data_IF_333223715797
#
_entry.id   IF_333223715797
#
_cell.length_a   1.000
_cell.length_b   1.000
_cell.length_c   1.000
_cell.angle_alpha   90.00
_cell.angle_beta   90.00
_cell.angle_gamma   90.00
#
_symmetry.space_group_name_H-M   'P 1'
#
loop_
_entity.id
_entity.type
_entity.pdbx_description
1 polymer ?
#
# COMPACT_ATOMS: atom_id res chain seq x y z
N UNK A 1 44.24 -18.78 -41.74
CA UNK A 1 42.82 -18.29 -40.68
C UNK A 1 43.33 -17.10 -40.12
N UNK A 2 42.36 -16.04 -40.91
CA UNK A 2 43.04 -14.39 -40.04
C UNK A 2 41.78 -14.75 -38.54
N UNK A 3 42.84 -14.18 -37.43
CA UNK A 3 42.43 -14.13 -36.07
C UNK A 3 40.81 -13.46 -36.69
N UNK A 4 39.73 -13.59 -35.72
CA UNK A 4 38.64 -13.19 -35.53
C UNK A 4 38.79 -11.49 -35.11
N UNK A 5 38.48 -10.84 -35.80
CA UNK A 5 38.57 -9.47 -35.12
C UNK A 5 38.14 -9.30 -34.15
N UNK A 6 38.58 -8.71 -33.23
CA UNK A 6 38.13 -8.78 -31.75
C UNK A 6 36.63 -7.80 -31.58
N UNK A 7 35.77 -8.69 -31.78
CA UNK A 7 34.45 -7.83 -31.35
C UNK A 7 34.39 -6.94 -30.19
N UNK A 8 33.84 -5.86 -30.88
CA UNK A 8 33.35 -4.90 -29.78
C UNK A 8 33.01 -5.85 -28.67
N UNK A 9 33.72 -5.75 -27.32
CA UNK A 9 33.63 -6.71 -26.37
C UNK A 9 32.87 -5.27 -25.22
N UNK A 10 31.49 -5.26 -24.75
CA UNK A 10 30.58 -4.61 -23.72
C UNK A 10 31.61 -4.19 -22.91
N UNK A 11 32.64 -5.17 -22.57
CA UNK A 11 33.77 -4.67 -21.37
C UNK A 11 34.39 -3.76 -21.81
N UNK A 12 34.81 -2.93 -23.24
CA UNK A 12 35.88 -2.30 -23.69
C UNK A 12 35.05 -1.37 -23.72
N UNK A 13 33.65 -1.06 -24.11
CA UNK A 13 33.14 0.22 -23.75
C UNK A 13 33.26 1.85 -23.25
N UNK A 14 34.05 2.46 -23.40
CA UNK A 14 34.41 4.00 -23.57
C UNK A 14 33.11 4.10 -21.74
N UNK A 15 33.95 4.90 -20.81
CA UNK A 15 33.21 5.00 -19.87
C UNK A 15 31.80 5.82 -19.65
N UNK A 16 31.96 6.54 -20.42
CA UNK A 16 31.00 7.85 -20.72
C UNK A 16 29.50 6.82 -21.91
N UNK A 17 30.43 5.74 -22.57
CA UNK A 17 29.09 5.33 -23.20
C UNK A 17 28.10 4.34 -21.79
N UNK A 18 29.17 3.78 -21.61
CA UNK A 18 28.66 2.86 -20.38
C UNK A 18 27.70 3.72 -19.18
N UNK A 19 28.34 5.16 -18.74
CA UNK A 19 27.49 5.89 -17.77
C UNK A 19 25.99 6.35 -18.53
N UNK A 20 26.00 6.43 -20.15
CA UNK A 20 24.88 6.86 -20.64
C UNK A 20 23.65 5.37 -20.99
N UNK A 21 24.50 4.24 -21.01
CA UNK A 21 23.76 3.34 -20.80
C UNK A 21 23.09 2.86 -19.64
N UNK A 22 23.56 2.94 -18.52
CA UNK A 22 23.09 2.54 -17.07
C UNK A 22 21.88 3.58 -16.80
N UNK A 23 22.18 4.82 -17.35
CA UNK A 23 21.17 6.01 -16.57
C UNK A 23 19.99 5.83 -17.85
N UNK A 24 19.66 4.88 -18.46
CA UNK A 24 18.79 4.88 -19.73
C UNK A 24 18.51 3.36 -19.76
N UNK A 25 18.58 2.30 -18.25
CA UNK A 25 17.88 0.88 -18.36
C UNK A 25 16.61 1.51 -17.77
N UNK A 26 16.06 0.36 -17.86
CA UNK A 26 14.25 0.40 -17.65
C UNK A 26 14.35 0.53 -16.77
N UNK A 27 14.63 0.28 -15.37
CA UNK A 27 14.28 -0.26 -13.96
C UNK A 27 15.64 -0.31 -13.17
N UNK A 28 15.31 0.09 -11.91
CA UNK A 28 15.88 -0.49 -11.10
C UNK A 28 16.85 -2.04 -10.89
N UNK A 29 16.21 -3.18 -11.00
CA UNK A 29 16.35 -4.39 -11.23
C UNK A 29 17.37 -4.84 -13.22
N UNK A 30 16.81 -4.09 -13.74
CA UNK A 30 17.63 -4.34 -15.37
C UNK A 30 18.89 -3.45 -14.76
N UNK A 31 19.20 -2.41 -14.26
CA UNK A 31 20.56 -2.01 -13.63
C UNK A 31 20.96 -3.00 -12.58
N UNK A 32 20.91 -3.42 -11.47
CA UNK A 32 21.17 -4.53 -10.70
C UNK A 32 21.59 -5.67 -11.46
N UNK A 33 21.03 -6.43 -12.34
CA UNK A 33 21.47 -7.58 -13.31
C UNK A 33 22.35 -7.51 -14.02
N UNK A 34 22.54 -6.29 -14.79
CA UNK A 34 23.42 -5.32 -15.93
C UNK A 34 24.64 -5.06 -15.12
N UNK A 35 24.77 -5.22 -13.58
CA UNK A 35 25.98 -4.40 -12.73
C UNK A 35 26.69 -6.16 -12.59
N UNK A 36 25.52 -6.62 -11.83
CA UNK A 36 26.10 -8.59 -12.28
C UNK A 36 26.72 -8.95 -13.30
N UNK A 37 26.32 -8.52 -14.27
CA UNK A 37 26.55 -9.40 -15.70
C UNK A 37 28.06 -8.55 -16.60
N UNK A 38 28.26 -7.26 -15.87
CA UNK A 38 29.70 -6.43 -16.56
C UNK A 38 30.31 -5.74 -15.26
N UNK A 39 31.38 -6.32 -15.23
CA UNK A 39 32.49 -6.20 -14.27
C UNK A 39 32.60 -4.42 -14.97
N UNK A 40 32.96 -4.23 -16.04
CA UNK A 40 33.12 -3.20 -16.84
C UNK A 40 32.05 -1.88 -16.04
N UNK A 41 30.60 -2.41 -16.24
CA UNK A 41 29.43 -1.50 -16.09
C UNK A 41 29.65 -1.32 -14.33
N UNK A 42 30.06 -2.33 -13.05
CA UNK A 42 30.05 -1.98 -12.29
C UNK A 42 31.01 -1.06 -11.59
N UNK A 43 32.43 -1.04 -12.42
CA UNK A 43 33.40 -0.31 -12.32
C UNK A 43 33.17 1.42 -12.47
N UNK A 44 31.94 1.58 -13.20
CA UNK A 44 31.48 3.08 -14.06
C UNK A 44 30.50 3.43 -12.38
N UNK A 45 29.67 2.14 -11.87
CA UNK A 45 28.73 2.35 -11.04
C UNK A 45 29.77 3.08 -9.99
N UNK A 46 30.66 2.10 -9.40
CA UNK A 46 31.76 2.32 -8.28
C UNK A 46 31.68 4.18 -8.27
N UNK A 47 32.06 4.60 -9.48
CA UNK A 47 32.26 5.95 -9.47
C UNK A 47 31.12 6.90 -9.45
N UNK A 48 29.88 6.37 -10.67
CA UNK A 48 28.82 7.57 -10.55
C UNK A 48 27.05 6.76 -10.19
N UNK A 49 27.30 5.80 -8.85
CA UNK A 49 26.08 5.13 -8.67
C UNK A 49 25.00 6.19 -8.03
N UNK A 50 25.63 6.69 -7.48
CA UNK A 50 24.56 7.50 -6.85
C UNK A 50 23.60 8.73 -8.57
N UNK A 51 24.26 8.97 -8.90
CA UNK A 51 23.82 9.60 -10.51
C UNK A 51 23.22 8.84 -11.05
N UNK A 52 23.18 7.83 -11.63
CA UNK A 52 22.93 6.54 -12.52
C UNK A 52 21.32 5.77 -11.61
N UNK A 53 21.77 6.03 -10.03
CA UNK A 53 20.34 5.59 -9.37
C UNK A 53 19.79 6.57 -9.37
N UNK A 54 19.53 8.04 -9.28
CA UNK A 54 18.64 9.01 -9.41
C UNK A 54 18.03 9.32 -11.06
N UNK A 55 18.88 8.87 -11.90
CA UNK A 55 18.42 8.87 -12.97
C UNK A 55 17.61 7.84 -13.46
N UNK A 56 17.40 6.54 -13.04
CA UNK A 56 16.74 5.55 -13.17
C UNK A 56 15.27 5.73 -11.89
N UNK A 57 15.75 6.47 -11.04
CA UNK A 57 14.78 6.77 -10.34
C UNK A 57 13.29 7.57 -10.79
N UNK A 58 14.08 8.77 -11.87
CA UNK A 58 13.35 9.81 -12.91
C UNK A 58 13.06 9.25 -14.22
N UNK A 59 13.13 7.79 -14.26
CA UNK A 59 12.51 7.12 -15.68
C UNK A 59 11.04 6.99 -15.32
N UNK A 60 10.16 7.08 -14.54
CA UNK A 60 8.98 6.74 -14.07
C UNK A 60 8.62 5.34 -13.91
N UNK A 61 9.73 4.62 -14.19
CA UNK A 61 9.61 2.85 -13.76
C UNK A 61 8.93 2.63 -12.51
N UNK A 62 9.31 3.45 -11.56
CA UNK A 62 9.33 3.60 -10.17
C UNK A 62 8.35 4.84 -9.71
N UNK A 63 7.22 4.39 -8.86
CA UNK A 63 6.46 6.09 -8.93
C UNK A 63 7.22 6.61 -8.04
N UNK A 64 6.87 8.23 -8.05
CA UNK A 64 7.49 9.52 -7.49
C UNK A 64 7.30 9.05 -5.77
N UNK A 65 6.76 8.16 -4.98
CA UNK A 65 6.24 8.74 -3.72
C UNK A 65 7.34 7.08 -2.96
N UNK A 66 7.50 6.09 -3.94
CA UNK A 66 8.28 5.05 -3.71
C UNK A 66 9.93 5.57 -3.71
N UNK A 67 10.35 6.62 -4.45
CA UNK A 67 11.73 6.89 -4.85
C UNK A 67 12.53 7.29 -3.57
N UNK A 68 11.40 8.24 -2.77
CA UNK A 68 11.98 8.85 -1.86
C UNK A 68 12.04 7.85 -0.66
N UNK A 69 11.72 6.66 -0.44
CA UNK A 69 11.42 5.36 0.84
C UNK A 69 12.82 4.83 0.36
N UNK A 70 13.16 4.71 -0.89
CA UNK A 70 14.94 3.98 -1.60
C UNK A 70 15.73 4.96 -1.12
N UNK A 71 15.56 6.35 -1.38
CA UNK A 71 16.67 7.37 -1.11
C UNK A 71 17.03 7.49 0.89
N UNK A 72 15.44 7.13 1.69
CA UNK A 72 15.84 7.44 2.90
C UNK A 72 16.60 5.66 3.22
N UNK A 73 15.91 5.02 2.99
CA UNK A 73 17.16 3.83 3.14
C UNK A 73 18.69 3.91 2.63
N UNK A 74 18.97 4.43 1.76
CA UNK A 74 20.38 4.26 1.53
C UNK A 74 20.80 5.00 2.69
N UNK A 75 20.28 6.43 2.91
CA UNK A 75 20.95 7.21 4.04
C UNK A 75 20.84 7.09 5.15
N UNK A 76 20.14 6.05 5.62
CA UNK A 76 20.12 5.11 6.92
C UNK A 76 21.23 3.85 7.08
N UNK A 77 21.15 3.64 5.85
CA UNK A 77 22.48 2.23 5.55
C UNK A 77 23.66 2.85 5.29
N UNK A 78 23.39 3.87 5.36
CA UNK A 78 24.98 4.64 4.83
C UNK A 78 25.33 4.89 6.48
N UNK A 79 24.61 5.10 7.25
CA UNK A 79 25.48 5.65 8.84
C UNK A 79 25.16 6.91 9.16
N UNK A 80 24.50 8.09 8.10
CA UNK A 80 24.13 9.01 7.94
C UNK A 80 23.13 9.80 8.34
N UNK A 81 23.15 11.14 8.85
CA UNK A 81 21.74 11.35 9.42
C UNK A 81 21.00 12.07 8.50
N UNK A 82 19.87 11.68 8.02
CA UNK A 82 18.95 12.53 6.85
C UNK A 82 19.08 13.79 7.21
N UNK A 83 19.27 14.47 5.75
CA UNK A 83 19.33 15.87 5.65
C UNK A 83 18.28 16.94 6.56
N UNK A 84 18.39 17.27 8.27
CA UNK A 84 17.05 17.71 8.73
C UNK A 84 16.89 17.02 9.79
N UNK A 85 16.55 15.79 9.67
CA UNK A 85 15.70 14.69 10.71
C UNK A 85 16.68 14.96 11.75
N UNK A 86 16.07 15.13 13.07
CA UNK A 86 16.69 15.04 14.41
C UNK A 86 15.91 14.20 15.21
N UNK A 87 15.30 13.62 14.99
CA UNK A 87 14.05 12.85 16.00
C UNK A 87 13.12 12.34 14.96
N UNK A 88 12.47 11.32 16.07
CA UNK A 88 11.38 10.78 15.13
C UNK A 88 10.14 10.96 14.36
N UNK A 89 9.81 12.22 15.05
CA UNK A 89 8.60 13.21 14.53
C UNK A 89 9.04 14.28 13.12
N UNK A 90 10.63 14.53 13.31
CA UNK A 90 11.41 15.60 11.79
C UNK A 90 11.02 13.82 10.56
N UNK A 91 11.30 12.87 11.17
CA UNK A 91 11.23 11.86 10.16
C UNK A 91 10.24 11.32 9.57
N UNK A 92 8.90 11.36 10.63
CA UNK A 92 7.65 11.23 9.82
C UNK A 92 7.47 12.55 9.30
N UNK A 93 7.75 13.57 9.42
CA UNK A 93 7.12 14.39 8.85
C UNK A 93 7.42 14.80 7.58
N UNK A 94 9.51 14.38 7.20
CA UNK A 94 9.65 14.28 5.76
C UNK A 94 9.18 13.24 5.08
N UNK A 95 9.22 11.52 5.54
CA UNK A 95 8.06 10.74 5.26
C UNK A 95 7.46 11.01 4.22
N UNK A 96 5.98 11.87 5.45
CA UNK A 96 4.58 12.27 4.66
C UNK A 96 4.83 12.94 3.40
N UNK A 97 5.16 14.00 3.87
CA UNK A 97 6.07 15.27 2.50
C UNK A 97 6.26 14.83 1.10
N UNK A 98 7.58 13.81 1.64
CA UNK A 98 8.08 12.98 0.47
C UNK A 98 7.45 12.14 -0.15
N UNK A 99 6.28 10.88 0.42
CA UNK A 99 5.88 9.76 -0.20
C UNK A 99 4.50 9.89 -0.07
N UNK A 100 3.83 10.97 0.23
CA UNK A 100 2.07 10.70 -0.40
C UNK A 100 2.04 12.13 -1.06
N UNK A 101 0.72 12.11 -1.57
CA UNK A 101 0.02 13.71 -2.15
C UNK A 101 0.03 14.69 -1.28
N UNK A 102 -0.11 14.24 -0.04
CA UNK A 102 -1.12 14.86 1.24
C UNK A 102 0.34 15.53 2.01
N UNK A 103 -0.03 16.72 1.84
CA UNK A 103 0.69 18.10 2.70
C UNK A 103 -0.45 18.54 3.69
N UNK A 104 0.22 18.61 4.95
CA UNK A 104 0.04 19.57 5.69
C UNK A 104 -0.15 20.93 5.55
N UNK A 105 -1.40 21.77 5.49
CA UNK A 105 -0.84 23.60 4.96
C UNK A 105 -1.56 24.30 6.27
N UNK A 106 -0.08 24.81 6.98
CA UNK A 106 1.21 24.71 6.53
C UNK A 106 1.61 23.49 6.08
N UNK A 107 3.11 23.17 5.30
CA UNK A 107 3.45 22.47 5.18
C UNK A 107 4.42 22.35 6.55
N UNK A 108 3.92 21.21 7.34
CA UNK A 108 5.58 20.80 8.77
C UNK A 108 6.77 20.66 8.02
N UNK A 109 6.95 20.15 6.68
CA UNK A 109 7.90 19.60 6.30
C UNK A 109 8.14 20.91 4.79
N UNK A 110 9.14 21.84 5.39
CA UNK A 110 9.50 22.69 3.89
C UNK A 110 10.64 22.57 3.24
N UNK A 111 11.81 21.41 3.80
CA UNK A 111 12.47 21.14 2.91
C UNK A 111 13.01 20.69 1.39
N UNK A 112 14.04 21.01 0.91
CA UNK A 112 13.86 20.48 -0.40
C UNK A 112 13.82 18.70 -0.36
N UNK A 113 13.00 17.86 -1.14
CA UNK A 113 13.15 16.70 -2.04
C UNK A 113 14.32 15.82 -1.90
N UNK A 114 14.98 14.60 -0.85
CA UNK A 114 15.35 14.38 -0.87
C UNK A 114 16.13 13.64 -2.12
N UNK A 115 17.35 13.94 -2.17
CA UNK A 115 18.47 13.37 -3.42
C UNK A 115 19.64 12.65 -2.64
N UNK A 116 20.33 11.49 -3.62
CA UNK A 116 21.15 10.98 -3.13
C UNK A 116 22.64 11.51 -3.48
N UNK A 117 23.62 12.12 -2.67
CA UNK A 117 24.55 12.16 -2.51
C UNK A 117 25.95 11.63 -2.53
N UNK A 118 26.83 11.62 -3.47
CA UNK A 118 28.27 10.46 -3.65
C UNK A 118 28.56 10.71 -3.02
N UNK A 119 29.06 11.68 -2.73
CA UNK A 119 29.82 12.09 -1.32
C UNK A 119 29.74 11.57 -0.11
N UNK A 120 28.13 11.37 -0.09
CA UNK A 120 27.56 10.62 1.49
C UNK A 120 27.12 9.30 1.38
N UNK A 121 26.51 8.52 0.03
CA UNK A 121 26.21 7.72 -0.15
C UNK A 121 27.41 6.41 -0.86
N UNK A 122 28.09 5.55 -0.28
CA UNK A 122 28.62 5.09 -0.83
C UNK A 122 28.30 3.79 -1.72
N UNK A 123 28.62 3.89 -3.32
CA UNK A 123 28.10 3.06 -3.76
C UNK A 123 27.80 1.50 -3.32
N UNK A 124 28.72 1.00 -2.33
CA UNK A 124 28.91 -0.64 -1.50
C UNK A 124 27.25 -0.16 -1.34
N UNK A 125 26.93 0.91 -0.68
CA UNK A 125 25.28 1.21 0.06
C UNK A 125 24.60 1.02 -1.28
N UNK A 126 24.78 1.49 -1.95
CA UNK A 126 24.06 1.91 -3.23
C UNK A 126 23.75 0.33 -4.15
N UNK A 127 24.91 -0.53 -3.95
CA UNK A 127 24.05 -1.68 -4.34
C UNK A 127 23.64 -2.72 -3.45
N UNK A 128 23.63 -2.50 -2.27
CA UNK A 128 22.80 -3.49 -1.15
C UNK A 128 21.33 -2.74 -1.06
N UNK A 129 21.24 -1.34 -1.84
CA UNK A 129 20.10 -1.15 -1.95
C UNK A 129 19.22 -1.25 -3.29
N UNK A 130 20.06 -1.74 -4.47
CA UNK A 130 19.29 -2.53 -5.76
C UNK A 130 19.67 -3.81 -5.50
N UNK A 131 20.08 -4.45 -4.45
CA UNK A 131 19.57 -5.99 -4.16
C UNK A 131 18.69 -6.05 -3.24
N UNK A 132 18.49 -5.09 -2.66
CA UNK A 132 17.10 -4.99 -1.79
C UNK A 132 15.84 -4.51 -2.94
N UNK A 133 15.95 -4.16 -3.95
CA UNK A 133 14.85 -3.63 -5.20
C UNK A 133 14.58 -4.51 -5.43
N UNK A 134 15.57 -5.62 -6.18
CA UNK A 134 15.72 -6.73 -7.28
C UNK A 134 14.54 -7.76 -5.98
N UNK A 135 15.00 -7.69 -5.06
CA UNK A 135 14.11 -9.16 -3.95
C UNK A 135 12.78 -8.06 -3.81
N UNK A 136 12.44 -6.79 -3.23
CA UNK A 136 11.22 -6.55 -3.29
C UNK A 136 10.46 -6.34 -4.79
N UNK A 137 10.80 -6.62 -5.62
CA UNK A 137 9.98 -6.63 -7.14
C UNK A 137 9.60 -8.42 -6.76
N UNK A 138 10.69 -9.15 -6.46
CA UNK A 138 10.42 -10.72 -6.82
C UNK A 138 9.45 -10.76 -5.52
N UNK A 139 8.96 -10.44 -4.52
CA UNK A 139 8.46 -10.37 -3.41
C UNK A 139 6.76 -9.48 -4.04
N UNK A 140 6.85 -8.68 -4.92
CA UNK A 140 5.72 -8.19 -5.18
C UNK A 140 5.16 -8.83 -6.63
N UNK A 141 6.22 -9.66 -7.66
CA UNK A 141 5.27 -10.51 -8.61
C UNK A 141 4.38 -11.59 -7.49
N UNK A 142 5.50 -11.86 -6.76
CA UNK A 142 4.53 -13.35 -5.89
C UNK A 142 3.43 -12.61 -4.69
N UNK A 143 2.99 -11.70 -4.46
CA UNK A 143 2.06 -11.28 -3.36
C UNK A 143 1.09 -11.09 -4.44
N UNK A 144 1.11 -10.18 -6.04
CA UNK A 144 0.16 -10.06 -6.63
C UNK A 144 -0.42 -11.11 -7.01
N UNK A 145 0.27 -12.14 -7.68
CA UNK A 145 0.26 -13.79 -8.18
C UNK A 145 -0.63 -14.20 -7.41
N UNK A 146 -0.24 -14.42 -5.96
CA UNK A 146 -1.27 -14.80 -4.98
C UNK A 146 -2.63 -14.25 -4.52
N UNK A 147 -2.52 -13.28 -4.32
CA UNK A 147 -3.80 -12.34 -4.14
C UNK A 147 -4.61 -12.49 -4.88
N UNK A 148 -4.05 -12.03 -6.52
CA UNK A 148 -4.70 -12.12 -7.90
C UNK A 148 -5.47 -13.58 -7.40
N UNK A 149 -4.93 -14.80 -7.75
CA UNK A 149 -5.71 -15.67 -7.21
C UNK A 149 -7.01 -16.10 -6.47
N UNK A 150 -6.75 -15.51 -5.35
CA UNK A 150 -7.34 -15.50 -4.55
C UNK A 150 -8.92 -14.24 -4.79
N UNK A 151 -8.64 -13.32 -4.86
CA UNK A 151 -9.79 -12.38 -5.60
C UNK A 151 -10.45 -12.91 -7.06
N UNK A 152 -9.48 -13.99 -7.73
CA UNK A 152 -10.54 -14.78 -9.08
C UNK A 152 -11.32 -15.50 -8.63
N UNK A 153 -10.91 -16.36 -7.22
CA UNK A 153 -11.78 -17.41 -6.99
C UNK A 153 -12.81 -16.62 -5.86
N UNK A 154 -12.82 -15.32 -5.21
CA UNK A 154 -13.80 -15.15 -4.73
C UNK A 154 -15.36 -15.91 -5.40
N UNK A 155 -16.61 -15.70 -3.97
CA UNK A 155 -17.72 -15.61 -4.37
C UNK A 155 -18.16 -14.71 -5.44
N UNK A 156 -19.03 -14.88 -6.04
CA UNK A 156 -19.62 -13.84 -7.42
C UNK A 156 -20.53 -12.84 -6.67
N UNK A 157 -20.16 -11.33 -7.00
CA UNK A 157 -20.71 -9.87 -5.98
C UNK A 157 -21.91 -10.41 -6.62
N UNK A 158 -22.85 -9.30 -5.42
CA UNK A 158 -24.08 -9.58 -5.95
C UNK A 158 -24.93 -7.88 -5.98
N UNK A 159 -26.05 -8.17 -6.19
CA UNK A 159 -26.59 -6.39 -6.92
C UNK A 159 -27.94 -6.76 -5.98
N UNK A 160 -28.65 -5.59 -5.58
CA UNK A 160 -29.79 -5.58 -5.24
C UNK A 160 -30.68 -5.39 -6.51
N UNK A 161 -31.51 -6.37 -6.66
CA UNK A 161 -32.71 -6.24 -7.54
C UNK A 161 -33.67 -5.43 -7.74
N UNK A 162 -34.47 -5.28 -6.22
CA UNK A 162 -35.14 -4.00 -6.16
C UNK A 162 -34.58 -2.65 -5.68
N UNK A 163 -34.95 -1.69 -6.83
CA UNK A 163 -33.91 -0.32 -6.95
C UNK A 163 -34.42 0.31 -5.70
N UNK A 164 -35.68 0.09 -5.56
CA UNK A 164 -36.30 1.15 -4.08
C UNK A 164 -35.99 0.33 -2.76
N UNK A 165 -35.38 -0.90 -2.54
CA UNK A 165 -34.13 -1.44 -1.46
C UNK A 165 -33.74 -0.67 -0.72
N UNK A 166 -33.87 -0.66 0.55
CA UNK A 166 -32.54 0.98 1.47
C UNK A 166 -32.38 -0.65 2.86
N UNK A 167 -31.03 -0.49 3.13
CA UNK A 167 -30.68 -1.36 4.22
C UNK A 167 -30.83 -0.14 5.39
N UNK A 168 -31.87 -1.04 6.42
CA UNK A 168 -32.76 -0.52 7.43
C UNK A 168 -31.95 -1.19 8.64
N UNK A 169 -32.25 -0.49 9.68
CA UNK A 169 -31.89 -1.13 11.01
C UNK A 169 -33.14 -0.40 11.86
N UNK A 170 -34.47 -1.20 12.28
CA UNK A 170 -35.07 -0.83 12.70
C UNK A 170 -36.16 -2.00 14.08
N UNK A 171 -36.44 -1.20 15.16
CA UNK A 171 -37.37 -1.89 16.48
C UNK A 171 -38.54 -2.30 15.84
N UNK A 172 -38.88 -3.84 15.18
CA UNK A 172 -40.23 -4.35 15.21
C UNK A 172 -41.12 -4.56 16.35
N UNK A 173 -41.08 -3.56 16.92
CA UNK A 173 -42.29 -3.29 17.97
C UNK A 173 -41.95 -2.65 19.50
N UNK A 174 -42.16 -2.88 20.45
CA UNK A 174 -42.62 -2.17 21.95
C UNK A 174 -40.84 -2.18 22.89
N UNK A 175 -40.26 -3.34 22.44
CA UNK A 175 -39.12 -3.93 23.09
C UNK A 175 -38.03 -3.40 22.24
N UNK A 176 -36.81 -3.41 23.23
CA UNK A 176 -35.30 -3.33 22.74
C UNK A 176 -35.18 -4.79 21.82
N UNK A 177 -35.75 -5.09 22.87
CA UNK A 177 -34.84 -7.14 22.11
C UNK A 177 -35.58 -7.58 20.49
N UNK A 178 -36.22 -6.46 20.03
CA UNK A 178 -36.78 -6.51 18.59
C UNK A 178 -36.57 -5.88 17.22
N UNK A 179 -35.28 -5.84 17.65
CA UNK A 179 -34.64 -4.74 17.17
C UNK A 179 -33.53 -6.16 16.02
N UNK A 180 -33.99 -5.67 14.01
CA UNK A 180 -33.69 -6.11 13.50
C UNK A 180 -32.45 -5.25 12.64
N UNK A 181 -31.12 -5.74 13.17
CA UNK A 181 -29.70 -5.08 12.15
C UNK A 181 -29.92 -5.20 10.96
N UNK A 182 -29.51 -4.27 10.02
CA UNK A 182 -28.92 -4.14 8.56
C UNK A 182 -28.28 -5.71 8.32
N UNK A 183 -27.79 -6.15 8.58
CA UNK A 183 -27.13 -7.21 8.70
C UNK A 183 -28.18 -8.82 8.10
N UNK A 184 -28.98 -8.34 9.28
CA UNK A 184 -29.85 -9.30 8.78
C UNK A 184 -30.84 -9.45 7.84
N UNK A 185 -31.06 -8.58 7.18
CA UNK A 185 -31.85 -8.22 5.74
C UNK A 185 -31.18 -8.95 4.51
N UNK A 186 -31.92 -9.84 3.75
CA UNK A 186 -31.86 -10.46 2.75
C UNK A 186 -32.76 -9.76 1.55
N UNK A 187 -32.24 -8.64 1.09
CA UNK A 187 -33.07 -8.30 -0.34
C UNK A 187 -32.65 -9.79 -1.66
N UNK A 188 -33.63 -9.21 -2.64
CA UNK A 188 -33.75 -9.52 -3.49
C UNK A 188 -32.46 -9.27 -4.24
N UNK A 189 -31.58 -10.62 -4.80
CA UNK A 189 -30.28 -10.31 -5.24
C UNK A 189 -30.11 -10.61 -6.92
N UNK A 190 -29.06 -9.84 -7.75
CA UNK A 190 -29.05 -10.58 -8.94
C UNK A 190 -27.15 -10.59 -9.12
N UNK A 191 -26.87 -11.21 -9.73
CA UNK A 191 -25.36 -11.48 -10.03
C UNK A 191 -24.61 -11.09 -10.68
N UNK A 192 -23.60 -9.96 -10.49
CA UNK A 192 -23.40 -9.12 -11.39
C UNK A 192 -21.92 -10.05 -12.26
N UNK A 193 -22.20 -9.77 -13.65
CA UNK A 193 -21.24 -10.17 -14.46
C UNK A 193 -19.57 -9.57 -14.15
N UNK A 194 -18.98 -11.14 -13.90
CA UNK A 194 -17.35 -10.40 -13.81
C UNK A 194 -16.66 -10.01 -15.33
N UNK A 195 -15.48 -9.22 -15.22
CA UNK A 195 -14.78 -8.92 -16.09
C UNK A 195 -13.52 -8.98 -15.56
N UNK A 196 -12.81 -9.72 -15.65
CA UNK A 196 -11.09 -9.76 -15.68
C UNK A 196 -10.33 -8.57 -16.18
N UNK A 197 -9.93 -7.90 -14.97
CA UNK A 197 -8.74 -6.72 -15.99
C UNK A 197 -7.37 -7.63 -16.55
N UNK A 198 -7.36 -8.67 -16.38
CA UNK A 198 -6.14 -9.24 -16.51
C UNK A 198 -4.91 -9.45 -15.57
N UNK A 199 -3.98 -9.69 -16.25
CA UNK A 199 -2.44 -9.66 -15.04
C UNK A 199 -2.40 -8.30 -14.58
N UNK A 200 -1.56 -7.90 -13.45
CA UNK A 200 -1.50 -7.28 -12.53
C UNK A 200 -1.71 -5.39 -12.92
N UNK A 201 -1.79 -4.39 -13.60
CA UNK A 201 -1.52 -3.10 -13.47
C UNK A 201 -0.34 -2.20 -13.12
N UNK A 202 0.27 -1.41 -13.82
CA UNK A 202 1.24 -0.71 -13.47
C UNK A 202 1.18 -0.15 -11.85
N UNK A 203 -0.58 0.32 -11.56
CA UNK A 203 -0.50 0.79 -9.99
C UNK A 203 -0.96 -0.22 -9.03
N UNK A 204 -1.10 -1.39 -9.42
CA UNK A 204 -1.08 -2.48 -8.60
C UNK A 204 -0.05 -2.73 -7.77
N UNK A 205 1.55 -2.67 -9.41
CA UNK A 205 2.69 -3.06 -8.48
C UNK A 205 3.11 -2.29 -7.84
N UNK A 206 2.95 -0.59 -8.30
CA UNK A 206 3.61 0.54 -7.64
C UNK A 206 3.23 0.41 -6.23
N UNK A 207 1.98 0.19 -6.06
CA UNK A 207 1.44 0.03 -4.29
C UNK A 207 1.96 -0.86 -3.13
N UNK A 208 1.67 -2.07 -4.13
CA UNK A 208 2.60 -2.99 -3.36
C UNK A 208 4.29 -3.29 -3.01
N UNK A 209 4.94 -2.40 -4.33
CA UNK A 209 6.04 -1.86 -4.07
C UNK A 209 6.24 -1.11 -2.79
N UNK A 210 5.32 0.02 -2.89
CA UNK A 210 5.61 1.09 -2.00
C UNK A 210 5.34 0.71 -0.55
N UNK A 211 4.43 0.15 -0.53
CA UNK A 211 4.21 -0.75 1.05
C UNK A 211 5.53 -1.89 1.47
N UNK A 212 5.94 -2.50 0.51
CA UNK A 212 7.53 -3.27 0.95
C UNK A 212 8.44 -2.38 1.02
N UNK A 213 9.01 -1.29 0.40
CA UNK A 213 9.30 -0.21 0.74
C UNK A 213 9.51 0.62 2.18
N UNK A 214 8.22 0.59 2.53
CA UNK A 214 8.00 1.36 3.66
C UNK A 214 8.37 0.16 4.75
N UNK A 215 7.94 -1.11 4.64
CA UNK A 215 8.39 -2.52 5.64
C UNK A 215 9.99 -2.19 5.58
N UNK A 216 10.65 -1.98 4.37
CA UNK A 216 12.42 -1.77 4.43
C UNK A 216 12.79 -0.97 5.29
N UNK A 217 12.59 0.64 5.13
CA UNK A 217 12.81 1.40 5.71
C UNK A 217 12.55 1.43 7.05
N UNK A 218 11.79 0.48 7.43
CA UNK A 218 11.36 1.10 8.81
C UNK A 218 12.48 -0.42 9.18
N UNK A 219 12.96 -1.77 9.05
CA UNK A 219 13.35 -2.33 9.30
C UNK A 219 15.21 -1.55 9.26
N UNK A 220 15.16 -0.94 8.31
CA UNK A 220 16.85 -0.43 8.04
C UNK A 220 16.60 0.85 8.89
N UNK A 221 15.54 1.48 9.67
CA UNK A 221 15.80 2.48 10.34
C UNK A 221 15.81 1.67 12.23
N UNK A 222 14.87 0.75 12.34
CA UNK A 222 15.31 -0.18 13.45
C UNK A 222 16.63 -0.74 13.70
N UNK A 223 17.58 -1.14 12.75
CA UNK A 223 19.16 -1.70 12.64
C UNK A 223 19.79 -0.51 12.83
N UNK A 224 19.92 0.60 12.22
CA UNK A 224 20.53 1.90 12.63
C UNK A 224 20.24 1.59 14.55
N UNK A 225 18.94 2.28 14.67
CA UNK A 225 18.57 2.09 16.12
C UNK A 225 19.44 1.46 17.15
N UNK A 226 19.58 -0.10 16.72
CA UNK A 226 19.84 -0.93 17.75
C UNK A 226 21.54 -0.71 17.18
N UNK A 227 22.24 -0.48 16.86
CA UNK A 227 23.37 -0.20 15.75
C UNK A 227 24.16 1.04 16.97
N UNK A 228 23.05 2.38 17.19
CA UNK A 228 23.67 3.04 18.10
C UNK A 228 23.48 4.27 16.86
N UNK A 229 23.30 4.27 15.73
CA UNK A 229 23.69 4.92 14.55
C UNK A 229 22.78 6.35 14.72
N UNK A 230 22.01 6.23 15.12
CA UNK A 230 20.68 7.33 15.40
C UNK A 230 20.92 8.45 16.39
N UNK A 231 21.46 9.36 15.47
CA UNK A 231 21.70 10.75 16.91
C UNK A 231 20.33 11.34 17.55
N UNK A 232 19.36 10.17 17.58
CA UNK A 232 18.13 10.83 18.21
C UNK A 232 17.55 10.48 19.56
N UNK A 233 17.06 11.30 20.28
CA UNK A 233 16.25 11.57 21.62
C UNK A 233 16.38 10.16 21.57
N UNK A 234 16.41 9.37 23.32
CA UNK A 234 16.26 7.80 23.68
C UNK A 234 14.77 7.70 23.73
N UNK A 235 14.17 8.52 24.14
CA UNK A 235 12.29 8.28 23.49
C UNK A 235 11.97 7.94 22.27
N UNK A 236 12.87 8.63 21.11
CA UNK A 236 12.21 8.57 19.57
C UNK A 236 13.58 7.40 19.65
N UNK A 237 14.25 7.02 19.70
CA UNK A 237 15.08 5.61 19.66
C UNK A 237 14.20 4.38 20.22
N UNK A 238 13.41 4.96 21.15
CA UNK A 238 12.64 3.49 21.85
C UNK A 238 11.40 3.55 21.05
N UNK A 239 11.04 4.40 20.43
CA UNK A 239 9.96 4.91 19.81
C UNK A 239 9.61 4.06 18.23
N UNK A 240 10.82 4.15 17.45
CA UNK A 240 11.69 3.40 16.34
C UNK A 240 10.77 1.99 16.34
N UNK A 241 11.13 1.23 17.83
CA UNK A 241 10.37 -0.11 17.94
C UNK A 241 9.08 -0.60 17.98
N UNK A 242 8.30 0.38 17.76
CA UNK A 242 7.17 0.60 17.63
C UNK A 242 6.62 0.71 15.81
N UNK A 243 5.98 -0.36 15.71
CA UNK A 243 5.51 -0.21 14.04
C UNK A 243 4.53 1.02 13.75
N UNK A 244 4.43 2.09 14.43
CA UNK A 244 4.00 3.02 14.87
C UNK A 244 4.68 3.97 13.22
N UNK A 245 6.08 3.48 13.64
CA UNK A 245 7.04 4.39 12.45
C UNK A 245 6.86 3.98 11.43
N UNK A 246 6.26 2.75 10.99
CA UNK A 246 6.05 2.58 9.19
C UNK A 246 5.17 3.93 8.56
N UNK A 247 4.04 4.39 9.75
CA UNK A 247 3.37 5.29 9.72
C UNK A 247 4.18 6.64 9.47
N UNK A 248 4.46 6.78 8.18
CA UNK A 248 4.96 8.77 8.34
C UNK A 248 3.69 9.36 8.97
N UNK A 249 2.87 8.82 8.52
CA UNK A 249 1.81 9.36 9.18
C UNK A 249 1.21 9.72 10.75
N UNK A 250 1.55 10.43 11.45
CA UNK A 250 1.63 10.55 12.57
C UNK A 250 0.23 10.10 13.32
N UNK A 251 0.05 9.10 13.87
CA UNK A 251 -1.34 9.48 14.45
C UNK A 251 -1.54 10.17 15.66
N UNK A 252 -0.83 11.24 16.71
CA UNK A 252 -1.31 12.02 17.03
C UNK A 252 -2.30 13.14 16.02
N UNK A 253 -2.45 13.08 15.04
CA UNK A 253 -3.28 13.72 14.63
C UNK A 253 -4.67 13.03 14.97
N UNK A 254 -5.02 11.58 15.58
CA UNK A 254 -5.88 11.56 16.58
C UNK A 254 -6.86 12.27 17.36
N UNK A 255 -5.74 12.96 18.00
CA UNK A 255 -6.56 14.42 18.84
C UNK A 255 -6.83 15.28 18.32
N UNK A 256 -7.00 15.31 16.92
CA UNK A 256 -7.01 16.41 16.30
C UNK A 256 -8.28 16.30 15.27
N UNK A 257 -8.78 14.70 15.20
CA UNK A 257 -10.12 14.70 14.68
C UNK A 257 -11.58 15.26 15.60
N UNK A 258 -11.48 16.58 15.65
CA UNK A 258 -12.42 17.09 16.08
C UNK A 258 -13.28 17.34 15.03
N UNK A 259 -14.58 16.63 15.65
CA UNK A 259 -15.73 16.81 13.98
C UNK A 259 -16.13 17.81 13.31
N UNK A 260 -15.68 18.92 13.94
CA UNK A 260 -16.28 20.24 13.12
C UNK A 260 -15.12 20.65 12.52
N UNK A 261 -14.18 19.77 11.65
CA UNK A 261 -13.45 20.26 10.69
C UNK A 261 -13.67 19.33 9.49
N UNK A 262 -14.33 19.48 8.36
CA UNK A 262 -14.76 18.60 7.26
C UNK A 262 -13.28 17.78 6.51
N UNK A 263 -12.28 18.98 7.31
CA UNK A 263 -10.61 17.90 6.68
C UNK A 263 -10.29 16.73 7.17
N UNK A 264 -10.61 16.27 8.37
CA UNK A 264 -10.40 15.27 9.07
C UNK A 264 -10.41 13.76 8.59
N UNK A 265 -11.44 13.37 8.22
CA UNK A 265 -12.53 11.99 7.64
C UNK A 265 -11.15 11.52 6.96
N UNK A 266 -10.89 12.62 5.61
CA UNK A 266 -10.79 11.70 4.37
C UNK A 266 -8.58 11.27 4.63
N UNK A 267 -8.02 12.40 5.56
CA UNK A 267 -6.77 12.02 6.05
C UNK A 267 -6.83 10.16 6.75
N UNK A 268 -7.64 10.36 7.62
CA UNK A 268 -7.87 8.90 8.30
C UNK A 268 -8.26 7.92 7.09
N UNK A 269 -9.16 7.93 5.76
CA UNK A 269 -9.10 7.48 5.50
C UNK A 269 -7.99 6.52 4.99
N UNK A 270 -7.09 7.88 4.17
CA UNK A 270 -5.63 7.30 3.69
C UNK A 270 -4.74 6.34 4.61
N UNK A 271 -4.87 6.97 5.93
CA UNK A 271 -3.64 6.32 6.55
C UNK A 271 -4.27 4.59 6.47
N UNK A 272 -6.02 4.97 6.77
CA UNK A 272 -6.12 3.59 6.78
C UNK A 272 -6.00 2.66 5.13
N UNK A 273 -5.66 2.99 4.20
CA UNK A 273 -5.70 2.98 2.93
C UNK A 273 -4.49 2.19 3.21
N UNK A 274 -3.49 3.40 3.35
CA UNK A 274 -2.15 3.02 3.74
C UNK A 274 -1.09 1.67 4.50
N UNK A 275 -2.39 1.70 5.78
CA UNK A 275 -1.76 0.75 6.75
C UNK A 275 -2.41 -0.82 6.32
N UNK A 276 -3.18 -0.81 5.45
CA UNK A 276 -3.84 -1.66 4.43
C UNK A 276 -3.00 -2.63 3.74
N UNK A 277 -2.32 -1.73 2.91
CA UNK A 277 -1.22 -1.81 1.86
C UNK A 277 0.06 -2.26 2.44
N UNK A 278 0.26 -1.70 3.72
CA UNK A 278 1.42 -2.52 4.45
C UNK A 278 0.78 -3.84 4.79
N UNK A 279 0.00 -3.95 5.54
CA UNK A 279 -0.26 -5.55 6.48
C UNK A 279 -1.10 -6.60 5.90
N UNK A 280 -1.89 -6.10 4.57
CA UNK A 280 -1.69 -7.12 3.30
C UNK A 280 -0.60 -7.76 2.74
N UNK A 281 0.86 -7.12 2.63
CA UNK A 281 1.98 -7.39 2.65
C UNK A 281 2.76 -8.09 3.96
N UNK A 282 2.59 -7.61 4.83
CA UNK A 282 3.02 -8.43 5.69
C UNK A 282 2.48 -9.56 6.02
N UNK A 283 1.05 -9.47 5.38
CA UNK A 283 0.04 -10.92 5.93
C UNK A 283 0.53 -12.05 5.03
N UNK A 284 0.98 -11.35 3.30
CA UNK A 284 2.02 -11.95 2.29
C UNK A 284 2.83 -13.05 3.00
N UNK A 285 4.36 -12.08 3.48
CA UNK A 285 5.26 -12.51 3.57
C UNK A 285 4.91 -13.38 5.15
N UNK A 286 4.41 -12.99 5.90
CA UNK A 286 3.82 -14.22 6.98
C UNK A 286 3.29 -15.40 6.51
N UNK A 287 2.55 -15.91 5.45
CA UNK A 287 1.78 -16.52 4.81
C UNK A 287 2.94 -17.62 3.80
N UNK A 288 3.83 -16.82 3.46
CA UNK A 288 5.46 -17.66 2.68
C UNK A 288 6.24 -18.15 3.81
N UNK A 289 6.50 -17.73 4.68
CA UNK A 289 7.13 -18.08 6.19
C UNK A 289 6.84 -18.84 6.68
N UNK A 290 5.33 -18.92 6.92
CA UNK A 290 4.62 -20.14 8.15
C UNK A 290 4.62 -21.54 7.26
N UNK A 291 4.05 -21.38 6.09
CA UNK A 291 3.73 -22.44 5.12
C UNK A 291 5.35 -23.52 4.57
N UNK A 292 6.25 -22.76 4.56
CA UNK A 292 7.66 -23.40 4.19
C UNK A 292 8.44 -23.86 5.36
N UNK A 293 8.38 -23.54 6.74
CA UNK A 293 9.32 -23.72 7.84
C UNK A 293 11.07 -23.12 7.50
N UNK A 294 11.29 -22.91 6.01
CA UNK A 294 12.54 -22.15 5.98
C UNK A 294 12.91 -20.82 6.15
N UNK A 295 14.35 -20.73 5.99
CA UNK A 295 14.52 -19.24 6.25
C UNK A 295 13.98 -18.05 5.05
N UNK A 296 13.92 -17.18 5.56
CA UNK A 296 13.46 -15.67 4.81
C UNK A 296 14.45 -15.64 3.30
N UNK A 297 15.30 -16.32 2.99
CA UNK A 297 16.31 -16.49 2.01
C UNK A 297 15.79 -17.00 1.51
N UNK A 298 15.75 -18.58 1.39
CA UNK A 298 15.14 -19.36 0.93
C UNK A 298 14.17 -19.32 0.41
N UNK A 299 12.87 -18.75 1.00
CA UNK A 299 11.48 -18.49 0.51
C UNK A 299 11.74 -17.47 -0.63
N UNK A 300 12.34 -16.70 -0.23
CA UNK A 300 12.74 -15.69 -1.61
C UNK A 300 13.29 -16.29 -3.09
N UNK A 301 14.37 -17.68 -2.70
CA UNK A 301 14.88 -17.98 -3.91
C UNK A 301 13.56 -18.95 -4.34
N UNK A 302 12.36 -19.52 -3.99
CA UNK A 302 11.06 -19.65 -4.32
C UNK A 302 10.21 -18.94 -4.92
N UNK A 303 10.45 -18.14 -5.14
CA UNK A 303 9.39 -16.75 -5.68
C UNK A 303 10.13 -16.67 -7.36
N UNK A 304 8.81 -16.09 -8.11
CA UNK A 304 9.19 -16.10 -9.48
C UNK A 304 10.72 -15.46 -9.60
N UNK A 305 11.18 -15.50 -10.58
CA UNK A 305 12.35 -14.77 -10.95
C UNK A 305 11.82 -13.79 -12.06
N UNK A 306 10.90 -14.07 -12.51
CA UNK A 306 10.68 -13.19 -13.64
C UNK A 306 9.04 -12.88 -13.78
N UNK A 307 8.33 -12.08 -13.93
CA UNK A 307 6.94 -12.18 -14.77
C UNK A 307 6.76 -13.35 -15.68
N UNK A 308 5.39 -14.04 -15.35
CA UNK A 308 4.73 -14.51 -16.19
C UNK A 308 4.18 -13.41 -17.36
N UNK A 309 4.28 -12.36 -16.74
CA UNK A 309 3.29 -11.16 -17.58
C UNK A 309 4.15 -9.86 -18.19
N UNK A 310 3.66 -9.85 -19.40
CA UNK A 310 4.46 -8.41 -19.89
C UNK A 310 4.68 -7.11 -18.85
N UNK A 311 6.13 -6.73 -18.20
CA UNK A 311 5.98 -5.39 -17.59
C UNK A 311 4.94 -4.37 -17.86
N UNK A 312 4.16 -3.87 -16.78
CA UNK A 312 3.18 -3.01 -17.46
C UNK A 312 3.45 -1.14 -17.28
N UNK A 313 3.22 -1.07 -18.49
CA UNK A 313 3.40 0.39 -19.08
C UNK A 313 2.90 1.50 -17.91
N UNK A 314 3.51 2.20 -17.55
CA UNK A 314 2.47 3.71 -16.75
C UNK A 314 1.89 4.10 -17.10
N UNK A 315 0.88 4.95 -17.30
CA UNK A 315 -0.07 5.39 -17.74
C UNK A 315 -0.61 6.83 -16.49
N UNK A 316 -0.73 8.21 -17.29
CA UNK A 316 -1.09 8.94 -16.61
C UNK A 316 -2.06 8.75 -15.35
N UNK A 317 -3.43 7.76 -16.31
CA UNK A 317 -4.51 7.05 -15.31
C UNK A 317 -4.03 6.18 -14.29
N UNK A 318 -3.03 5.73 -14.47
CA UNK A 318 -2.34 4.69 -13.30
C UNK A 318 -1.49 5.05 -12.09
N UNK A 319 -0.66 6.12 -12.88
CA UNK A 319 -0.01 7.34 -11.57
C UNK A 319 -1.04 7.97 -11.24
N UNK A 320 -2.04 8.76 -11.40
CA UNK A 320 -3.13 9.29 -10.56
C UNK A 320 -4.03 8.34 -9.45
N UNK A 321 -3.95 6.63 -10.16
CA UNK A 321 -4.14 6.03 -8.90
C UNK A 321 -3.73 5.74 -7.79
N UNK A 322 -2.38 5.48 -8.19
CA UNK A 322 -0.97 5.79 -6.80
C UNK A 322 -1.27 7.33 -6.27
N UNK A 323 -1.53 8.15 -6.98
CA UNK A 323 -1.41 9.48 -6.35
C UNK A 323 -2.71 9.94 -5.56
N UNK A 324 -3.54 9.35 -6.31
CA UNK A 324 -5.24 9.83 -5.92
C UNK A 324 -5.95 9.70 -4.36
N UNK A 325 -5.24 10.76 -3.63
CA UNK A 325 -6.65 11.14 -2.71
C UNK A 325 -7.88 10.24 -2.81
N UNK A 326 -9.04 10.42 -4.19
CA UNK A 326 -10.11 9.58 -3.72
C UNK A 326 -10.00 8.36 -4.54
N UNK A 327 -9.34 7.31 -3.81
CA UNK A 327 -9.64 6.46 -4.91
C UNK A 327 -11.08 5.65 -4.35
N UNK A 328 -11.49 5.44 -5.19
CA UNK A 328 -13.41 4.78 -4.55
C UNK A 328 -13.09 3.74 -4.04
N UNK A 329 -11.92 2.97 -3.44
CA UNK A 329 -11.98 2.25 -2.41
C UNK A 329 -11.77 2.94 -1.58
N UNK A 330 -11.90 4.14 -1.15
CA UNK A 330 -11.62 4.73 0.34
C UNK A 330 -13.13 5.18 0.51
N UNK A 331 -13.61 6.01 -0.20
CA UNK A 331 -15.50 6.08 -0.50
C UNK A 331 -15.89 4.87 0.03
N UNK A 332 -15.50 3.32 -0.71
CA UNK A 332 -16.16 2.13 0.04
C UNK A 332 -15.85 1.57 0.57
N UNK A 333 -14.62 1.84 1.94
CA UNK A 333 -14.18 1.69 2.97
C UNK A 333 -14.70 2.86 4.19
N UNK A 334 -14.78 3.95 4.14
CA UNK A 334 -15.49 4.55 4.60
C UNK A 334 -17.06 4.41 5.24
N UNK A 335 -17.82 4.31 3.51
CA UNK A 335 -19.43 3.96 3.88
C UNK A 335 -19.55 2.31 3.78
N UNK A 336 -19.04 1.13 3.76
CA UNK A 336 -19.08 -0.19 4.21
C UNK A 336 -18.60 -0.11 5.55
N UNK A 337 -17.70 0.25 6.11
CA UNK A 337 -17.04 0.41 7.49
C UNK A 337 -17.48 1.27 8.62
N UNK A 338 -17.57 2.64 8.21
CA UNK A 338 -17.56 3.76 8.72
C UNK A 338 -18.66 3.38 10.58
N UNK A 339 -18.01 3.24 11.24
CA UNK A 339 -18.60 3.08 12.90
C UNK A 339 -18.95 4.43 13.58
N UNK A 340 -18.02 5.28 13.14
CA UNK A 340 -17.93 6.93 13.76
C UNK A 340 -19.14 7.77 13.31
N UNK A 341 -19.77 7.52 11.86
CA UNK A 341 -21.03 8.53 11.91
C UNK A 341 -22.12 8.06 12.40
N UNK A 342 -22.57 9.45 12.43
CA UNK A 342 -23.96 9.50 13.31
C UNK A 342 -25.14 9.02 12.57
N UNK A 343 -25.02 7.84 11.79
CA UNK A 343 -25.77 6.41 11.59
C UNK A 343 -26.33 6.23 13.00
N UNK A 344 -27.59 7.05 13.57
CA UNK A 344 -27.99 6.08 14.51
C UNK A 344 -28.14 4.92 15.02
N UNK A 345 -28.76 4.08 15.52
CA UNK A 345 -29.08 2.62 15.36
C UNK A 345 -30.13 2.26 14.79
N UNK A 346 -30.67 3.34 13.91
CA UNK A 346 -32.21 3.67 13.11
C UNK A 346 -31.72 4.05 11.81
N UNK A 347 -31.98 3.61 11.25
CA UNK A 347 -32.72 4.42 9.65
C UNK A 347 -31.05 3.62 8.46
N UNK A 348 -30.71 4.80 7.33
CA UNK A 348 -29.94 3.73 6.35
C UNK A 348 -28.61 3.58 6.72
N UNK A 349 -28.03 1.95 7.03
CA UNK A 349 -27.15 1.21 7.25
C UNK A 349 -26.42 0.76 6.52
N UNK A 350 -25.09 0.05 6.57
CA UNK A 350 -24.27 -0.76 5.99
C UNK A 350 -24.58 -2.23 6.95
N UNK A 351 -24.52 -3.22 5.97
CA UNK A 351 -24.56 -4.39 6.82
C UNK A 351 -23.50 -4.79 7.25
N UNK A 352 -22.13 -4.13 7.06
CA UNK A 352 -21.03 -4.40 7.34
C UNK A 352 -19.96 -3.40 8.25
N UNK A 353 -21.08 -2.50 9.18
CA UNK A 353 -20.60 -1.73 9.59
C UNK A 353 -19.56 -1.69 10.81
N UNK A 354 -19.73 -2.79 11.37
CA UNK A 354 -18.40 -3.68 12.62
C UNK A 354 -17.41 -4.86 11.94
N UNK A 355 -17.50 -5.45 10.76
CA UNK A 355 -16.66 -6.00 10.09
C UNK A 355 -15.42 -5.87 10.00
N UNK A 356 -14.15 -6.39 10.18
CA UNK A 356 -13.17 -5.97 9.93
C UNK A 356 -12.36 -6.32 8.76
N UNK A 357 -11.67 -5.55 8.80
CA UNK A 357 -10.92 -5.40 7.10
C UNK A 357 -10.33 -6.58 6.36
N UNK A 358 -9.80 -7.77 7.86
CA UNK A 358 -9.42 -8.71 6.94
C UNK A 358 -9.93 -9.64 6.49
N UNK A 359 -11.01 -9.89 6.32
CA UNK A 359 -11.80 -10.32 5.18
C UNK A 359 -11.41 -10.12 3.94
N UNK A 360 -11.03 -8.78 3.69
CA UNK A 360 -10.67 -8.20 2.39
C UNK A 360 -9.73 -8.17 2.13
N UNK A 361 -8.94 -8.13 3.20
CA UNK A 361 -6.99 -7.88 3.55
C UNK A 361 -6.89 -9.26 2.68
N UNK A 362 -7.05 -10.60 3.04
CA UNK A 362 -7.01 -11.64 2.57
C UNK A 362 -6.74 -12.11 0.97
N UNK A 363 -7.82 -10.99 0.32
CA UNK A 363 -8.41 -11.12 -1.17
C UNK A 363 -7.33 -9.81 -2.07
N UNK A 364 -6.71 -9.15 -1.08
CA UNK A 364 -5.62 -7.98 -1.63
C UNK A 364 -6.15 -6.71 -2.18
N UNK A 365 -7.61 -6.70 -1.52
CA UNK A 365 -8.56 -5.47 -1.79
C UNK A 365 -7.47 -4.59 -1.66
N UNK A 366 -6.27 -4.22 -0.35
CA UNK A 366 -6.18 -2.55 -0.83
C UNK A 366 -5.18 -2.50 -2.42
N UNK A 367 -4.65 -3.32 -2.72
CA UNK A 367 -3.51 -3.63 -4.22
C UNK A 367 -4.66 -3.23 -5.29
N UNK A 368 -6.12 -3.70 -5.40
CA UNK A 368 -6.55 -3.44 -6.71
C UNK A 368 -6.66 -2.20 -7.70
N UNK A 369 -6.97 -1.83 -8.51
CA UNK A 369 -7.13 -1.13 -9.36
C UNK A 369 -8.36 -0.29 -9.41
N UNK A 370 -8.86 0.49 -10.06
CA UNK A 370 -10.14 0.83 -10.07
C UNK A 370 -11.14 0.62 -11.09
N UNK A 371 -10.60 0.08 -12.52
CA UNK A 371 -10.86 -0.83 -13.51
C UNK A 371 -10.81 -2.01 -12.85
N UNK A 372 -10.18 -2.64 -11.79
CA UNK A 372 -10.63 -4.05 -11.97
C UNK A 372 -11.48 -4.11 -10.66
N UNK A 373 -11.63 -3.36 -9.82
CA UNK A 373 -12.92 -3.52 -8.69
C UNK A 373 -14.69 -3.24 -9.65
N UNK A 374 -14.14 -2.46 -10.55
CA UNK A 374 -15.07 -1.64 -11.32
C UNK A 374 -15.95 -3.07 -12.05
N UNK A 375 -15.06 -3.83 -13.06
CA UNK A 375 -14.68 -4.98 -13.79
C UNK A 375 -15.63 -6.32 -12.82
N UNK A 376 -15.44 -5.83 -11.41
CA UNK A 376 -15.89 -7.19 -10.70
C UNK A 376 -17.26 -6.31 -9.78
N UNK A 377 -17.70 -5.17 -10.47
CA UNK A 377 -19.17 -4.93 -9.83
C UNK A 377 -18.76 -4.27 -8.39
N UNK A 378 -17.63 -4.36 -7.90
CA UNK A 378 -17.27 -3.69 -6.34
C UNK A 378 -17.38 -2.29 -6.29
N UNK A 379 -17.17 -1.46 -7.59
CA UNK A 379 -17.34 -0.39 -7.18
C UNK A 379 -18.35 0.38 -8.58
N UNK A 380 -18.78 1.81 -8.19
CA UNK A 380 -19.74 2.08 -9.84
C UNK A 380 -18.27 2.53 -10.87
N UNK A 381 -18.66 2.72 -11.80
CA UNK A 381 -18.19 2.85 -13.02
C UNK A 381 -18.67 4.73 -13.09
N UNK A 382 -18.17 5.20 -11.97
CA UNK A 382 -18.17 7.09 -12.28
C UNK A 382 -17.16 7.43 -13.69
N UNK A 383 -17.82 8.45 -14.24
CA UNK A 383 -16.92 9.07 -15.08
C UNK A 383 -16.19 10.17 -14.15
N UNK A 384 -14.94 9.85 -13.67
CA UNK A 384 -14.45 11.13 -12.69
C UNK A 384 -13.96 12.29 -13.23
N UNK A 385 -13.66 12.66 -14.84
CA UNK A 385 -13.23 13.09 -15.84
C UNK A 385 -14.30 13.83 -16.60
N UNK A 386 -15.56 13.72 -16.80
CA UNK A 386 -16.08 15.06 -17.59
C UNK A 386 -16.40 16.04 -16.55
N UNK A 387 -15.75 17.02 -17.07
CA UNK A 387 -15.18 18.71 -16.61
C UNK A 387 -16.44 19.17 -16.30
N UNK A 388 -16.82 19.50 -14.95
CA UNK A 388 -17.55 19.84 -13.99
C UNK A 388 -18.64 21.15 -15.23
N UNK A 389 -17.63 21.62 -15.65
CA UNK A 389 -18.36 22.50 -16.83
C UNK A 389 -19.31 22.25 -18.04
N UNK A 390 -19.47 21.21 -18.20
CA UNK A 390 -19.90 20.66 -19.34
C UNK A 390 -20.92 19.40 -19.61
N UNK A 391 -21.75 19.07 -18.41
CA UNK A 391 -22.54 17.85 -18.22
C UNK A 391 -23.55 18.53 -18.11
N UNK A 392 -24.98 18.66 -19.05
CA UNK A 392 -25.95 18.73 -18.83
C UNK A 392 -26.94 17.95 -17.76
N UNK A 393 -27.75 18.76 -16.16
CA UNK A 393 -27.91 18.06 -15.40
C UNK A 393 -27.69 16.09 -15.73
N UNK A 394 -26.57 15.87 -15.35
CA UNK A 394 -26.76 14.67 -15.55
C UNK A 394 -27.44 13.67 -14.01
N UNK A 395 -28.78 13.72 -13.85
CA UNK A 395 -29.03 13.14 -12.88
C UNK A 395 -28.30 11.65 -12.55
N UNK A 396 -27.15 12.10 -11.78
CA UNK A 396 -26.37 11.18 -10.79
C UNK A 396 -27.64 9.91 -10.61
N UNK A 397 -28.07 8.75 -11.30
CA UNK A 397 -28.79 7.80 -10.34
C UNK A 397 -28.03 8.42 -9.06
N UNK A 398 -29.10 8.28 -8.07
CA UNK A 398 -28.39 8.36 -6.52
C UNK A 398 -27.69 6.75 -6.20
N UNK A 399 -26.04 7.38 -5.72
CA UNK A 399 -25.38 6.70 -5.65
C UNK A 399 -26.23 5.19 -4.50
N UNK A 400 -25.81 4.02 -5.17
CA UNK A 400 -26.71 2.91 -5.20
C UNK A 400 -25.93 1.88 -4.14
N UNK A 401 -25.77 2.98 -2.87
CA UNK A 401 -25.21 2.09 -1.66
C UNK A 401 -25.82 0.86 -1.29
N UNK A 402 -26.75 0.67 -1.77
CA UNK A 402 -27.19 -0.56 -1.23
C UNK A 402 -27.31 -2.19 -2.21
N UNK A 403 -26.44 -1.46 -3.92
CA UNK A 403 -26.13 -2.31 -4.08
C UNK A 403 -24.64 -2.74 -3.86
N UNK A 404 -23.55 -1.68 -3.77
CA UNK A 404 -22.75 -1.43 -3.11
C UNK A 404 -22.68 -2.72 -1.59
N UNK A 405 -22.76 -2.39 -0.69
CA UNK A 405 -23.62 -3.25 0.56
C UNK A 405 -23.56 -4.63 0.13
N UNK A 406 -24.28 -4.52 -0.51
CA UNK A 406 -24.39 -6.16 -1.21
C UNK A 406 -23.18 -6.54 -2.10
N UNK A 407 -22.74 -6.14 -2.92
CA UNK A 407 -21.57 -6.20 -3.22
C UNK A 407 -20.75 -7.24 -2.74
N UNK A 408 -20.25 -5.57 -1.51
CA UNK A 408 -19.17 -6.32 -0.73
C UNK A 408 -19.36 -7.42 0.28
N UNK A 409 -20.76 -7.88 0.53
CA UNK A 409 -21.39 -8.71 1.93
C UNK A 409 -21.09 -9.93 1.02
N UNK A 410 -21.38 -10.19 -0.31
CA UNK A 410 -21.58 -11.04 -1.15
C UNK A 410 -20.69 -12.10 -1.59
N UNK A 411 -19.28 -11.17 -1.60
CA UNK A 411 -18.03 -11.47 -1.99
C UNK A 411 -17.11 -12.77 -0.43
N UNK A 412 -17.57 -12.34 0.73
CA UNK A 412 -17.38 -13.31 1.82
C UNK A 412 -17.69 -14.48 1.83
N UNK A 413 -17.32 -15.60 2.11
CA UNK A 413 -17.64 -16.89 2.44
C UNK A 413 -18.71 -17.45 3.31
N UNK A 414 -19.53 -18.39 2.94
CA UNK A 414 -20.41 -18.45 4.15
C UNK A 414 -19.56 -18.74 5.75
N UNK A 415 -18.87 -18.70 5.96
CA UNK A 415 -17.90 -18.68 7.04
C UNK A 415 -17.57 -17.27 7.80
N UNK A 416 -16.74 -16.79 6.56
CA UNK A 416 -16.66 -15.36 6.73
C UNK A 416 -17.96 -14.46 7.47
N UNK A 417 -18.82 -14.58 6.72
CA UNK A 417 -20.43 -14.00 6.80
C UNK A 417 -21.16 -14.10 7.88
N UNK A 418 -20.94 -15.45 8.55
CA UNK A 418 -21.77 -15.44 9.32
C UNK A 418 -20.67 -15.13 11.01
N UNK A 419 -19.36 -15.23 10.56
CA UNK A 419 -18.82 -14.49 11.87
C UNK A 419 -18.75 -12.31 11.15
N UNK A 420 -19.03 -12.23 10.40
CA UNK A 420 -19.53 -10.93 10.13
C UNK A 420 -20.58 -10.39 10.98
N UNK A 421 -21.78 -11.24 10.65
CA UNK A 421 -23.24 -11.35 11.64
C UNK A 421 -22.61 -10.86 12.84
N UNK A 422 -21.85 -12.12 13.28
CA UNK A 422 -21.89 -12.54 14.60
C UNK A 422 -21.15 -11.14 15.38
N UNK A 423 -19.99 -10.15 14.89
CA UNK A 423 -19.34 -9.04 14.98
C UNK A 423 -20.08 -7.79 15.48
N UNK A 424 -21.12 -7.88 13.89
CA UNK A 424 -22.44 -7.00 14.25
C UNK A 424 -23.53 -6.88 15.09
N UNK A 425 -23.84 -8.12 15.72
CA UNK A 425 -24.63 -8.51 17.01
C UNK A 425 -24.08 -8.06 17.92
N UNK A 426 -22.91 -8.60 18.40
CA UNK A 426 -21.92 -8.38 19.36
C UNK A 426 -21.66 -7.24 19.61
N UNK A 427 -21.13 -6.29 18.70
CA UNK A 427 -21.56 -4.53 18.66
C UNK A 427 -22.84 -3.85 19.13
N UNK A 428 -23.84 -4.76 18.40
CA UNK A 428 -24.94 -3.99 18.83
C UNK A 428 -25.67 -4.28 20.28
N UNK A 429 -25.07 -5.54 21.03
CA UNK A 429 -25.47 -5.69 22.29
C UNK A 429 -24.45 -4.77 23.31
N UNK A 430 -23.33 -4.29 22.88
CA UNK A 430 -22.05 -3.21 23.37
C UNK A 430 -22.24 -2.07 23.25
N UNK A 431 -23.13 -1.29 22.43
CA UNK A 431 -23.19 0.09 21.92
C UNK A 431 -24.68 0.11 22.66
N UNK A 432 -25.63 -0.35 23.35
CA UNK A 432 -26.89 -0.40 24.19
C UNK A 432 -26.31 -0.48 25.07
N UNK A 433 -25.21 -0.44 25.80
CA UNK A 433 -24.63 0.25 26.87
C UNK A 433 -23.30 1.39 26.58
N UNK A 434 -23.00 2.60 27.72
CA UNK A 434 -22.23 3.35 27.96
C UNK A 434 -20.92 2.58 27.66
N UNK A 435 -20.03 2.66 26.74
CA UNK A 435 -18.67 2.32 26.86
C UNK A 435 -17.89 2.92 25.40
N UNK A 436 -16.39 2.81 25.53
CA UNK A 436 -15.78 3.68 25.39
C UNK A 436 -15.38 4.09 23.75
N UNK A 437 -14.61 5.02 23.13
CA UNK A 437 -14.36 5.25 21.85
C UNK A 437 -13.28 4.41 21.10
N UNK A 438 -13.15 4.70 19.52
CA UNK A 438 -13.00 3.51 18.61
C UNK A 438 -11.29 3.42 18.23
N UNK A 439 -10.70 4.67 18.95
CA UNK A 439 -8.90 5.05 18.56
C UNK A 439 -8.40 3.65 19.13
N UNK A 440 -9.19 3.00 20.12
CA UNK A 440 -8.42 2.13 20.57
C UNK A 440 -8.25 0.55 20.34
N UNK A 441 -9.24 0.46 19.06
CA UNK A 441 -9.81 -0.79 18.74
C UNK A 441 -9.01 -0.86 17.10
N UNK A 442 -8.62 -0.11 16.24
CA UNK A 442 -7.32 -0.20 15.12
C UNK A 442 -6.88 -0.15 15.58
N UNK A 443 -6.35 0.37 16.46
CA UNK A 443 -4.18 0.42 17.43
C UNK A 443 -4.46 -0.80 18.18
N UNK A 444 -5.10 -1.60 18.16
CA UNK A 444 -4.53 -3.21 19.37
C UNK A 444 -3.58 -4.11 18.62
N UNK A 445 -3.70 -4.29 17.65
CA UNK A 445 -3.30 -4.73 16.82
C UNK A 445 -1.29 -4.50 16.35
N UNK A 446 -0.94 -3.94 17.17
CA UNK A 446 0.34 -4.02 16.82
C UNK A 446 1.37 -5.10 17.11
N UNK A 447 1.42 -5.31 16.17
CA UNK A 447 2.43 -6.85 15.31
C UNK A 447 3.80 -6.26 16.03
N UNK A 448 4.46 -6.65 16.89
CA UNK A 448 5.65 -6.45 17.05
C UNK A 448 6.97 -7.46 16.15
N UNK A 449 6.36 -7.82 15.23
CA UNK A 449 6.93 -9.06 14.21
C UNK A 449 6.77 -8.00 13.11
N UNK A 450 8.10 -7.97 12.29
CA UNK A 450 8.32 -7.62 11.06
C UNK A 450 9.56 -8.88 10.60
N UNK A 451 8.92 -9.24 9.60
CA UNK A 451 9.30 -11.03 8.85
C UNK A 451 10.85 -10.69 8.44
N UNK A 452 11.19 -11.80 8.42
CA UNK A 452 12.82 -11.77 8.21
C UNK A 452 13.58 -11.45 7.13
N UNK A 453 12.55 -11.86 5.91
CA UNK A 453 12.30 -11.13 4.59
C UNK A 453 13.39 -9.60 4.20
N UNK A 454 13.06 -8.15 5.17
CA UNK A 454 12.95 -7.20 5.06
C UNK A 454 14.47 -7.03 5.95
N UNK A 455 14.97 -7.65 6.48
CA UNK A 455 16.15 -7.69 7.45
C UNK A 455 17.36 -7.52 6.22
N UNK A 456 18.19 -6.66 6.28
CA UNK A 456 19.51 -6.48 5.20
C UNK A 456 20.74 -7.45 5.90
N UNK A 457 20.83 -8.43 4.94
CA UNK A 457 21.87 -9.30 4.81
C UNK A 457 22.93 -8.08 5.56
N UNK A 458 23.49 -8.83 6.45
CA UNK A 458 24.81 -8.43 7.08
C UNK A 458 25.84 -8.25 5.74
N UNK A 459 26.20 -6.96 5.61
CA UNK A 459 27.37 -6.90 4.75
C UNK A 459 28.41 -7.32 5.66
N UNK A 460 29.39 -8.52 5.53
CA UNK A 460 30.53 -8.44 6.23
C UNK A 460 31.29 -7.98 5.73
N UNK A 461 31.65 -6.66 5.98
CA UNK A 461 32.56 -5.65 5.30
C UNK A 461 34.61 -6.76 4.87
#
# INVERSE_FOLDING_TARGET
MSPPTPGRDWESLPVEISLSILKELSDLTALHNYLEASPAAARVFDTYGAEIVEANLASGAVHRYTGPLIRMSAYIRAGVDLPGVSNLKDFQHMGNSETTEHTYKPPHWTRPPLRLDASIVPASVLRGVLVSHYRLERLMVGCLSTYLARFRNMPPPMHVADEDFVWESEFRGPNKTEFVGAWEQQPAAVPVVKRDEGPPKWCEEQRVLRASWRLQVHEDLKAAAAAGELNWPDSDVCGVQRFETIYLLNPTCAGWFNKNSGTTDWLRQLICLEDELVYTVMDYVEDMEGVANITAAAALDTLPKTRDYPAPVSCRQHVLEVESYWSEMMTVLEVVHNPDDSHHAYGEVSPLQRVPWDFYRRRGFAFWCEARMQGYGLIDTWPRFAPVTTLPEVKCAPFEWNSLFLAWRSVLTEGELAEANRINEKGQAEELLPTPRMTDRYCSVLRNITPDVFRAPHVDT
#
